data_IF_395962065155
#
_entry.id   IF_395962065155
#
_cell.length_a   1.000
_cell.length_b   1.000
_cell.length_c   1.000
_cell.angle_alpha   90.00
_cell.angle_beta   90.00
_cell.angle_gamma   90.00
#
_symmetry.space_group_name_H-M   'P 1'
#
loop_
_entity.id
_entity.type
_entity.pdbx_description
1 polymer ?
#
# COMPACT_ATOMS: atom_id res chain seq x y z
N UNK A 1 25.91 0.97 -5.15
CA UNK A 1 24.83 1.79 -5.19
C UNK A 1 24.45 1.00 -4.14
N UNK A 2 24.51 2.03 -3.22
CA UNK A 2 23.43 1.07 -1.78
C UNK A 2 21.96 1.58 -1.85
N UNK A 3 21.31 0.34 -2.18
CA UNK A 3 20.01 0.50 -2.38
C UNK A 3 19.43 1.20 -1.21
N UNK A 4 19.02 2.60 -0.94
CA UNK A 4 18.36 2.60 0.12
C UNK A 4 17.14 1.69 0.16
N UNK A 5 17.18 1.18 2.01
CA UNK A 5 16.20 -0.09 2.50
C UNK A 5 14.80 0.19 2.22
N UNK A 6 13.61 -0.61 0.55
CA UNK A 6 12.91 -0.58 0.63
C UNK A 6 11.72 -0.52 1.70
N UNK A 7 11.35 0.56 2.47
CA UNK A 7 10.61 0.74 2.92
C UNK A 7 9.08 -0.20 2.90
N UNK A 8 8.80 -1.34 3.47
CA UNK A 8 7.78 -2.46 3.52
C UNK A 8 6.44 -1.46 4.38
N UNK A 9 5.41 -0.69 3.61
CA UNK A 9 4.49 -1.02 3.68
C UNK A 9 2.75 -1.68 3.45
N UNK A 10 1.86 -1.36 5.30
CA UNK A 10 0.66 -1.99 4.37
C UNK A 10 -0.28 -0.83 4.34
N UNK A 11 -0.95 -0.74 3.23
CA UNK A 11 -1.82 0.19 2.52
C UNK A 11 -3.77 -0.88 3.14
N UNK A 12 -4.59 -0.59 3.56
CA UNK A 12 -5.92 -1.02 3.86
C UNK A 12 -6.45 -0.47 3.44
N UNK A 13 -7.27 -0.65 2.02
CA UNK A 13 -8.33 -0.20 1.43
C UNK A 13 -9.74 -0.86 2.38
N UNK A 14 -10.54 0.24 3.00
CA UNK A 14 -11.55 -0.46 3.62
C UNK A 14 -12.64 -0.64 2.70
N UNK A 15 -13.02 -0.23 1.28
CA UNK A 15 -13.98 -0.37 0.54
C UNK A 15 -14.01 -1.43 0.29
N UNK A 16 -12.79 -2.11 -0.28
CA UNK A 16 -12.68 -3.87 -0.77
C UNK A 16 -12.13 -4.90 0.49
N UNK A 17 -11.77 -4.50 1.93
CA UNK A 17 -11.90 -5.40 2.80
C UNK A 17 -10.38 -5.70 2.71
N UNK A 18 -9.40 -5.22 2.00
CA UNK A 18 -8.36 -5.58 2.21
C UNK A 18 -7.05 -5.20 2.46
N UNK A 19 -6.36 -5.52 2.72
CA UNK A 19 -4.67 -5.10 3.24
C UNK A 19 -3.34 -5.86 2.03
N UNK A 20 -2.53 -5.09 1.89
CA UNK A 20 -1.79 -5.08 0.28
C UNK A 20 -0.67 -4.98 1.61
N UNK A 21 0.39 -5.81 1.70
CA UNK A 21 1.66 -5.39 2.30
C UNK A 21 2.20 -5.72 1.25
N UNK A 22 3.51 -4.48 1.02
CA UNK A 22 4.80 -4.40 0.41
C UNK A 22 5.14 -3.67 0.22
N UNK A 23 6.75 -3.72 -0.64
CA UNK A 23 7.87 -2.34 -0.45
C UNK A 23 6.91 -1.54 -1.34
N UNK A 24 7.35 0.30 -1.24
CA UNK A 24 6.84 1.50 -1.08
C UNK A 24 7.53 1.98 -2.49
N UNK A 25 6.86 2.24 -3.61
CA UNK A 25 7.68 2.62 -5.01
C UNK A 25 7.33 4.34 -5.16
N UNK A 26 5.84 4.26 -4.68
CA UNK A 26 5.47 6.05 -4.97
C UNK A 26 4.21 6.66 -4.37
N UNK A 27 4.43 7.34 -3.81
CA UNK A 27 3.13 8.31 -2.94
C UNK A 27 2.81 9.38 -3.55
N UNK A 28 1.23 9.99 -3.97
CA UNK A 28 0.99 11.30 -4.71
C UNK A 28 -0.30 11.55 -3.79
N UNK A 29 -0.53 12.65 -3.66
CA UNK A 29 -1.84 12.98 -2.97
C UNK A 29 -2.58 13.88 -4.12
N UNK A 30 -3.34 13.99 -4.19
CA UNK A 30 -4.56 14.93 -5.04
C UNK A 30 -5.72 14.93 -4.99
N UNK A 31 -6.43 16.30 -4.60
CA UNK A 31 -7.67 16.65 -4.36
C UNK A 31 -8.35 15.34 -3.54
N UNK A 32 -8.01 15.18 -1.89
CA UNK A 32 -8.12 14.00 -1.48
C UNK A 32 -7.93 12.50 -1.53
N UNK A 33 -7.42 12.57 -2.88
CA UNK A 33 -7.30 11.14 -3.29
C UNK A 33 -5.73 10.81 -2.58
N UNK A 34 -5.57 9.64 -1.97
CA UNK A 34 -4.36 8.69 -2.11
C UNK A 34 -3.75 8.37 -3.67
N UNK A 35 -2.85 8.29 -4.41
CA UNK A 35 -2.08 7.13 -5.01
C UNK A 35 -0.96 7.01 -4.78
N UNK A 36 -1.03 5.46 -4.24
CA UNK A 36 0.18 4.96 -3.75
C UNK A 36 0.62 3.47 -4.87
N UNK A 37 1.79 3.10 -4.72
CA UNK A 37 2.22 2.38 -5.86
C UNK A 37 3.17 1.33 -4.91
N UNK A 38 3.16 -0.05 -4.43
CA UNK A 38 3.85 -0.45 -4.20
C UNK A 38 4.47 -1.60 -4.91
N UNK A 39 5.43 -2.70 -4.36
CA UNK A 39 6.32 -3.67 -4.97
C UNK A 39 6.24 -4.82 -3.90
N UNK A 40 6.30 -6.17 -4.70
CA UNK A 40 6.43 -7.42 -4.08
C UNK A 40 5.76 -7.34 -2.86
N UNK A 41 4.13 -7.45 -3.35
CA UNK A 41 3.19 -7.25 -2.56
C UNK A 41 2.44 -8.80 -1.93
N UNK A 42 2.51 -9.03 -0.61
CA UNK A 42 1.29 -9.96 -0.97
C UNK A 42 -0.04 -9.24 -0.06
N UNK A 43 -1.33 -10.09 -0.48
CA UNK A 43 -2.89 -8.97 -0.23
C UNK A 43 -3.38 -10.04 0.95
N UNK A 44 -3.73 -10.02 1.63
CA UNK A 44 -4.52 -10.43 2.98
C UNK A 44 -5.62 -10.09 3.25
N UNK A 45 -7.07 -10.24 3.30
CA UNK A 45 -8.13 -10.14 3.49
C UNK A 45 -8.08 -9.43 4.95
N UNK A 46 -8.52 -8.15 5.45
CA UNK A 46 -8.60 -7.30 6.52
C UNK A 46 -9.12 -7.74 7.66
N UNK A 47 -10.09 -8.57 7.66
CA UNK A 47 -10.74 -8.86 9.21
C UNK A 47 -10.04 -10.52 9.01
N UNK A 48 -9.66 -11.44 8.57
CA UNK A 48 -8.96 -12.43 8.73
C UNK A 48 -7.41 -12.60 8.68
N UNK A 49 -6.88 -11.64 8.43
CA UNK A 49 -5.95 -11.50 8.11
C UNK A 49 -4.77 -12.99 7.29
N UNK A 50 -5.81 -13.20 6.50
CA UNK A 50 -5.78 -14.65 6.27
C UNK A 50 -5.05 -13.94 4.60
N UNK A 51 -3.53 -14.71 4.13
CA UNK A 51 -3.28 -13.99 2.68
C UNK A 51 -3.72 -15.01 1.68
N UNK A 52 -4.44 -14.21 0.23
CA UNK A 52 -5.00 -14.87 -0.19
C UNK A 52 -4.20 -15.22 -1.90
N UNK A 53 -3.42 -14.03 -2.29
CA UNK A 53 -2.26 -13.95 -3.10
C UNK A 53 -1.34 -12.60 -3.59
N UNK A 54 0.16 -13.17 -4.19
CA UNK A 54 0.61 -12.31 -4.36
C UNK A 54 0.76 -11.07 -5.75
N UNK A 55 0.75 -9.99 -5.56
CA UNK A 55 1.23 -9.33 -6.92
C UNK A 55 2.86 -8.85 -6.42
N UNK A 56 3.09 -8.97 -8.33
CA UNK A 56 4.31 -7.95 -8.24
C UNK A 56 4.75 -6.25 -8.33
N UNK A 57 3.87 -5.80 -8.55
CA UNK A 57 3.11 -4.10 -8.67
C UNK A 57 1.36 -3.85 -8.82
N UNK A 58 1.41 -3.24 -8.05
CA UNK A 58 -0.13 -2.56 -7.82
C UNK A 58 0.32 -0.94 -7.34
N UNK A 59 -0.69 -0.38 -8.53
CA UNK A 59 -0.91 1.38 -7.71
C UNK A 59 -2.64 1.51 -7.65
N UNK A 60 -2.20 2.05 -5.81
CA UNK A 60 -3.76 2.03 -5.09
C UNK A 60 -4.13 3.46 -5.41
N UNK A 61 -5.58 3.99 -6.20
CA UNK A 61 -6.83 5.09 -6.23
C UNK A 61 -7.44 5.17 -5.11
N UNK A 62 -7.41 5.65 -4.13
CA UNK A 62 -8.79 5.75 -3.26
C UNK A 62 -8.51 7.20 -2.78
N UNK A 63 -9.64 7.14 -1.57
CA UNK A 63 -9.71 8.45 -0.77
C UNK A 63 -9.48 8.51 0.20
N UNK A 64 -8.56 9.91 1.09
CA UNK A 64 -8.00 9.51 2.05
C UNK A 64 -8.66 8.55 3.21
N UNK A 65 -10.06 9.02 3.24
CA UNK A 65 -11.01 8.40 4.15
C UNK A 65 -11.84 6.96 3.99
N UNK A 66 -11.04 5.99 2.81
CA UNK A 66 -11.32 4.90 2.54
C UNK A 66 -9.96 4.12 2.87
N UNK A 67 -9.07 4.78 2.86
CA UNK A 67 -7.32 3.99 2.98
C UNK A 67 -6.76 4.37 4.32
N UNK A 68 -6.51 3.22 4.71
CA UNK A 68 -5.44 3.65 5.95
C UNK A 68 -3.85 3.39 5.44
N UNK A 69 -2.66 3.86 5.84
CA UNK A 69 -1.54 3.60 5.72
C UNK A 69 -0.75 3.41 6.92
N UNK A 70 -0.26 2.57 6.79
CA UNK A 70 0.98 1.92 8.21
C UNK A 70 2.11 1.70 7.46
N UNK A 71 2.99 2.72 8.21
CA UNK A 71 4.67 2.79 7.84
C UNK A 71 5.11 3.64 7.69
N UNK A 72 6.61 3.90 7.36
CA UNK A 72 7.05 5.47 7.29
C UNK A 72 7.22 5.78 5.39
N UNK A 73 6.47 6.83 4.92
CA UNK A 73 6.43 7.46 3.85
C UNK A 73 7.32 8.22 3.98
N UNK A 74 8.27 7.89 2.75
CA UNK A 74 9.86 8.85 2.96
C UNK A 74 9.36 10.15 2.22
N UNK A 75 9.23 11.67 3.17
CA UNK A 75 8.88 12.81 2.71
C UNK A 75 9.74 12.77 1.63
N UNK A 76 9.18 13.81 0.54
CA UNK A 76 9.91 14.03 -0.96
C UNK A 76 9.81 15.45 -0.69
#
# INVERSE_FOLDING_TARGET
MTLSPQQKIYLTDFEQNLTFAGFFKSYKEVNNKVIATLQDIEVYDYVSSTPLFCLEEITLKRSKRKIYIEGIIPAC
#
